data_IF_393758618528
#
_entry.id   IF_393758618528
#
_cell.length_a   1.000
_cell.length_b   1.000
_cell.length_c   1.000
_cell.angle_alpha   90.00
_cell.angle_beta   90.00
_cell.angle_gamma   90.00
#
_symmetry.space_group_name_H-M   'P 1'
#
loop_
_entity.id
_entity.type
_entity.pdbx_description
1 polymer ?
#
# COMPACT_ATOMS: atom_id res chain seq x y z
N UNK A 1 11.54 10.28 8.69
CA UNK A 1 13.12 9.57 8.55
C UNK A 1 12.86 8.63 7.20
N UNK A 2 14.06 8.60 6.20
CA UNK A 2 14.04 8.00 4.84
C UNK A 2 12.45 7.21 4.80
N UNK A 3 12.74 6.30 5.70
CA UNK A 3 11.66 4.68 5.88
C UNK A 3 10.38 5.21 5.54
N UNK A 4 10.00 5.90 6.92
CA UNK A 4 8.43 6.54 6.95
C UNK A 4 8.11 7.42 5.51
N UNK A 5 9.21 8.15 4.99
CA UNK A 5 9.03 8.65 3.65
C UNK A 5 8.49 8.30 2.48
N UNK A 6 9.56 6.68 2.39
CA UNK A 6 9.16 5.43 1.34
C UNK A 6 7.66 5.28 1.55
N UNK A 7 7.25 4.62 2.95
CA UNK A 7 6.43 4.06 2.84
C UNK A 7 5.05 4.91 2.09
N UNK A 8 5.03 6.29 3.14
CA UNK A 8 4.13 7.30 2.28
C UNK A 8 4.41 6.87 0.92
N UNK A 9 5.14 7.47 0.43
CA UNK A 9 4.84 7.53 -1.40
C UNK A 9 4.59 6.37 -1.71
N UNK A 10 4.85 5.03 -1.24
CA UNK A 10 4.16 4.28 -1.86
C UNK A 10 2.71 3.79 -1.62
N UNK A 11 2.25 4.38 -0.33
CA UNK A 11 0.11 4.46 -0.14
C UNK A 11 -0.09 5.66 -0.95
N UNK A 12 0.66 6.78 -1.33
CA UNK A 12 0.40 7.38 -2.70
C UNK A 12 -0.15 7.54 -3.40
N UNK A 13 1.08 6.36 -4.43
CA UNK A 13 0.87 5.95 -5.64
C UNK A 13 -0.04 4.73 -5.48
N UNK A 14 -0.19 3.56 -4.43
CA UNK A 14 -1.15 2.78 -4.39
C UNK A 14 -2.63 3.29 -4.60
N UNK A 15 -2.64 4.59 -3.47
CA UNK A 15 -4.31 5.05 -3.31
C UNK A 15 -4.51 5.66 -5.41
N UNK A 16 -3.24 6.14 -5.89
CA UNK A 16 -3.16 6.81 -7.15
C UNK A 16 -4.30 6.21 -7.98
N UNK A 17 -3.18 4.79 -8.41
CA UNK A 17 -3.79 3.77 -9.31
C UNK A 17 -4.54 3.24 -8.85
N UNK A 18 -5.49 2.96 -7.51
CA UNK A 18 -6.36 2.21 -7.20
C UNK A 18 -7.52 3.16 -7.64
N UNK A 19 -7.62 4.59 -7.58
CA UNK A 19 -8.20 5.55 -7.76
C UNK A 19 -8.76 5.72 -9.62
N UNK A 20 -7.78 5.97 -9.82
CA UNK A 20 -7.85 5.87 -11.33
C UNK A 20 -8.34 4.62 -11.62
N UNK A 21 -7.58 2.89 -11.55
CA UNK A 21 -8.67 1.83 -11.30
C UNK A 21 -10.24 1.74 -11.39
N UNK A 22 -10.18 2.98 -10.57
CA UNK A 22 -12.19 2.73 -10.22
C UNK A 22 -13.15 3.61 -11.33
N UNK A 23 -11.64 4.32 -11.92
CA UNK A 23 -12.63 5.58 -12.75
C UNK A 23 -12.50 4.82 -13.90
N UNK A 24 -11.56 3.54 -14.27
CA UNK A 24 -11.12 2.80 -15.47
C UNK A 24 -11.59 1.24 -15.26
N UNK A 25 -12.43 1.42 -14.83
CA UNK A 25 -12.40 -0.49 -14.56
C UNK A 25 -12.15 -1.57 -15.42
N UNK A 26 -12.29 -1.13 -16.72
CA UNK A 26 -11.59 -1.97 -18.04
C UNK A 26 -10.20 -1.99 -18.52
N UNK A 27 -9.57 -0.75 -17.40
CA UNK A 27 -8.11 -1.02 -17.43
C UNK A 27 -7.47 -1.75 -16.90
N UNK A 28 -7.19 -2.89 -16.93
CA UNK A 28 -6.71 -3.95 -16.03
C UNK A 28 -5.12 -3.65 -15.82
N UNK A 29 -4.73 -3.03 -16.25
CA UNK A 29 -3.46 -2.32 -16.12
C UNK A 29 -2.86 -1.23 -14.51
N UNK A 30 -3.95 -0.65 -14.32
CA UNK A 30 -4.26 0.19 -13.25
C UNK A 30 -4.57 -0.44 -11.87
N UNK A 31 -5.26 -1.34 -11.85
CA UNK A 31 -5.42 -2.52 -10.73
C UNK A 31 -4.71 -3.66 -10.96
N UNK A 32 -3.72 -3.89 -11.27
CA UNK A 32 -2.97 -4.92 -11.13
C UNK A 32 -1.38 -3.93 -10.78
N UNK A 33 -1.19 -2.61 -11.09
CA UNK A 33 0.05 -1.74 -10.49
C UNK A 33 -1.10 -1.20 -8.60
N UNK A 34 -2.15 -1.01 -8.79
CA UNK A 34 -2.81 -0.94 -6.82
C UNK A 34 -2.39 -2.31 -6.44
N UNK A 35 -2.59 -3.07 -6.83
CA UNK A 35 -2.25 -4.64 -6.24
C UNK A 35 -1.18 -4.67 -6.13
N UNK A 36 -0.07 -4.24 -6.42
CA UNK A 36 1.20 -4.88 -6.24
C UNK A 36 2.27 -3.83 -5.26
N UNK A 37 1.53 -2.25 -5.50
CA UNK A 37 1.67 -1.30 -4.01
C UNK A 37 1.20 -2.07 -3.13
N UNK A 38 -0.05 -2.56 -3.04
CA UNK A 38 -0.82 -3.21 -1.80
C UNK A 38 0.32 -4.36 -1.43
N UNK A 39 0.85 -5.53 -2.36
CA UNK A 39 1.50 -6.64 -1.83
C UNK A 39 2.93 -6.18 -1.16
N UNK A 40 3.51 -5.22 -1.67
CA UNK A 40 4.96 -4.35 -1.17
C UNK A 40 4.56 -4.15 0.19
N UNK A 41 3.14 -3.26 0.54
CA UNK A 41 3.33 -2.61 1.53
C UNK A 41 2.62 -3.46 2.52
N UNK A 42 2.03 -4.46 2.32
CA UNK A 42 1.74 -5.93 2.79
C UNK A 42 2.86 -6.63 3.63
N UNK A 43 4.35 -6.67 2.59
CA UNK A 43 5.20 -7.23 2.99
C UNK A 43 6.17 -6.99 4.04
N UNK A 44 6.11 -5.51 4.00
CA UNK A 44 6.67 -4.71 4.85
C UNK A 44 5.88 -4.24 6.15
N UNK A 45 5.02 -4.54 6.18
CA UNK A 45 4.02 -4.64 7.72
C UNK A 45 4.28 -6.00 8.02
N UNK A 46 4.49 -6.84 7.87
CA UNK A 46 4.55 -8.14 8.05
C UNK A 46 6.22 -8.60 8.41
N UNK A 47 7.34 -8.09 7.39
CA UNK A 47 8.29 -7.86 8.25
C UNK A 47 8.70 -7.06 9.38
N UNK A 48 8.29 -5.90 9.44
CA UNK A 48 8.03 -5.23 10.41
C UNK A 48 7.85 -5.83 11.72
N UNK A 49 6.34 -6.44 11.62
CA UNK A 49 6.04 -6.82 13.29
C UNK A 49 7.01 -8.18 13.51
N UNK A 50 7.56 -9.06 12.36
CA UNK A 50 8.19 -10.15 12.73
C UNK A 50 9.96 -9.62 13.37
N UNK A 51 10.42 -8.59 12.87
CA UNK A 51 11.87 -7.95 13.30
C UNK A 51 11.09 -7.32 14.81
N UNK A 52 10.03 -7.49 15.56
CA UNK A 52 9.70 -6.72 16.88
C UNK A 52 9.59 -5.21 16.58
N UNK A 53 9.07 -4.88 15.39
CA UNK A 53 9.56 -3.26 15.20
C UNK A 53 7.86 -2.87 15.12
N UNK A 54 7.48 -1.73 15.65
CA UNK A 54 6.69 -1.13 15.59
C UNK A 54 5.50 -0.49 14.07
N UNK A 55 4.76 -1.37 13.35
CA UNK A 55 4.44 -0.77 12.02
C UNK A 55 3.94 0.61 11.79
N UNK A 56 3.52 1.28 13.26
CA UNK A 56 2.49 2.19 13.28
C UNK A 56 3.86 3.58 13.14
N UNK A 57 5.25 3.32 13.74
CA UNK A 57 6.23 3.99 13.76
C UNK A 57 6.35 4.55 12.03
N UNK A 58 5.96 3.76 11.45
CA UNK A 58 6.36 3.81 9.91
C UNK A 58 5.45 4.04 8.92
N UNK A 59 4.33 4.21 9.21
CA UNK A 59 2.88 4.53 8.92
C UNK A 59 2.15 3.20 8.33
N UNK A 60 2.27 2.30 8.65
CA UNK A 60 1.35 0.83 8.37
C UNK A 60 1.04 0.53 9.07
N UNK A 61 0.25 1.49 9.87
CA UNK A 61 -1.45 0.82 11.09
C UNK A 61 -2.52 0.92 10.13
N UNK A 62 -2.69 0.99 8.86
CA UNK A 62 -3.31 0.88 8.13
C UNK A 62 -3.91 -0.21 7.57
N UNK A 63 -5.35 -0.35 7.25
CA UNK A 63 -5.95 -2.04 6.83
C UNK A 63 -6.17 -1.89 5.67
N UNK A 64 -4.63 -2.38 5.28
CA UNK A 64 -4.15 -2.44 3.70
C UNK A 64 -5.27 -3.22 2.78
N UNK A 65 -5.93 -4.28 3.25
CA UNK A 65 -7.01 -5.47 2.58
C UNK A 65 -8.02 -4.35 2.51
N UNK A 66 -8.56 -3.96 3.61
CA UNK A 66 -9.86 -2.70 3.26
C UNK A 66 -9.60 -1.89 2.27
N UNK A 67 -8.60 -1.36 2.17
CA UNK A 67 -8.08 -0.14 1.56
C UNK A 67 -8.20 -0.54 0.04
N UNK A 68 -7.77 -2.26 -0.32
CA UNK A 68 -7.35 -2.52 -1.62
C UNK A 68 -8.90 -2.83 -2.31
N UNK A 69 -9.88 -3.65 -1.21
CA UNK A 69 -10.93 -4.29 -1.83
C UNK A 69 -12.55 -3.66 -1.29
N UNK A 70 -12.80 -2.35 -1.85
CA UNK A 70 -13.66 -1.49 -1.20
C UNK A 70 -15.01 -2.19 -2.10
#
# INVERSE_FOLDING_TARGET
MIFQQWISNLLEEARHHRDVARRHPEDKFESGIAFAYYDILTRSKNAAIRLDFDPKAVGLEIDLDREFLP
#
